data_IF_374535332904
#
_entry.id   IF_374535332904
#
_cell.length_a   1.000
_cell.length_b   1.000
_cell.length_c   1.000
_cell.angle_alpha   90.00
_cell.angle_beta   90.00
_cell.angle_gamma   90.00
#
_symmetry.space_group_name_H-M   'P 1'
#
loop_
_entity.id
_entity.type
_entity.pdbx_description
1 polymer ?
#
# COMPACT_ATOMS: atom_id res chain seq x y z
N UNK A 1 1.30 -2.58 0.64
CA UNK A 1 1.61 -1.31 2.28
C UNK A 1 1.34 0.45 2.19
N UNK A 2 1.80 0.85 0.63
CA UNK A 2 2.60 1.95 0.72
C UNK A 2 0.99 3.38 0.60
N UNK A 3 0.17 3.06 0.93
CA UNK A 3 -1.23 3.40 0.88
C UNK A 3 -2.14 3.18 2.63
N UNK A 4 -1.59 2.57 3.12
CA UNK A 4 -2.17 1.90 4.35
C UNK A 4 -3.16 0.81 4.06
N UNK A 5 -3.49 0.42 2.95
CA UNK A 5 -4.39 -0.41 2.54
C UNK A 5 -5.27 -1.82 3.79
N UNK A 6 -6.41 -0.97 4.17
CA UNK A 6 -7.22 -1.41 5.44
C UNK A 6 -7.19 -3.46 5.10
N UNK A 7 -7.66 -3.81 6.40
CA UNK A 7 -7.54 -5.24 6.07
C UNK A 7 -6.98 -6.13 6.71
N UNK A 8 -6.73 -7.04 5.86
CA UNK A 8 -5.81 -8.14 5.95
C UNK A 8 -5.85 -9.10 4.77
N UNK A 9 -4.77 -9.73 4.29
CA UNK A 9 -5.18 -10.29 2.59
C UNK A 9 -4.82 -11.64 3.49
N UNK A 10 -6.01 -12.73 2.71
CA UNK A 10 -6.44 -14.16 3.18
C UNK A 10 -6.83 -14.62 1.60
N UNK A 11 -6.12 -16.13 1.50
CA UNK A 11 -6.11 -16.79 0.41
C UNK A 11 -7.63 -17.38 0.46
N UNK A 12 -8.30 -18.52 -0.49
CA UNK A 12 -9.00 -19.40 -0.17
C UNK A 12 -8.50 -20.59 -0.05
N UNK A 13 -9.42 -20.80 1.46
CA UNK A 13 -8.30 -22.02 1.60
C UNK A 13 -9.75 -22.57 2.44
N UNK A 14 -10.27 -24.06 3.03
CA UNK A 14 -11.76 -24.87 3.89
C UNK A 14 -11.47 -23.74 4.82
N UNK A 15 -10.42 -23.43 5.91
CA UNK A 15 -11.18 -22.70 7.29
C UNK A 15 -11.56 -21.20 6.97
N UNK A 16 -11.90 -21.01 5.33
CA UNK A 16 -12.96 -19.80 4.98
C UNK A 16 -13.56 -20.25 4.00
N UNK A 17 -14.08 -21.00 3.70
CA UNK A 17 -15.25 -21.80 2.99
C UNK A 17 -14.67 -21.15 1.30
N UNK A 18 -13.06 -21.35 0.94
CA UNK A 18 -12.72 -21.13 -0.32
C UNK A 18 -12.44 -19.21 -0.82
N UNK A 19 -13.02 -18.49 0.30
CA UNK A 19 -13.65 -16.89 -0.06
C UNK A 19 -12.42 -16.76 -0.43
N UNK A 20 -12.43 -15.95 -1.89
CA UNK A 20 -11.81 -14.61 -2.63
C UNK A 20 -11.97 -13.21 -1.71
N UNK A 21 -12.73 -13.60 -0.68
CA UNK A 21 -12.95 -11.34 -0.13
C UNK A 21 -12.29 -10.85 0.12
N UNK A 22 -11.17 -11.37 0.78
CA UNK A 22 -10.10 -10.52 1.35
C UNK A 22 -8.79 -10.83 0.19
N UNK A 23 -8.90 -12.12 -1.17
CA UNK A 23 -7.70 -12.20 -1.82
C UNK A 23 -7.24 -11.24 -3.34
N UNK A 24 -7.81 -9.40 -2.71
CA UNK A 24 -7.77 -8.71 -3.34
C UNK A 24 -7.08 -6.88 -3.22
N UNK A 25 -6.87 -6.52 -3.71
CA UNK A 25 -6.31 -5.25 -3.20
C UNK A 25 -7.28 -4.13 -3.63
N UNK A 26 -7.97 -3.42 -2.72
CA UNK A 26 -8.35 -2.06 -3.24
C UNK A 26 -7.68 -0.66 -4.09
N UNK A 27 -7.45 -0.33 -4.62
CA UNK A 27 -6.48 0.60 -5.21
C UNK A 27 -7.52 1.83 -5.39
N UNK A 28 -8.72 1.41 -5.87
CA UNK A 28 -9.76 2.81 -5.69
C UNK A 28 -9.72 3.76 -4.55
N UNK A 29 -9.21 2.47 -3.13
CA UNK A 29 -9.02 3.83 -1.82
C UNK A 29 -8.52 4.77 -1.86
N UNK A 30 -7.47 5.06 -2.88
CA UNK A 30 -6.44 5.54 -2.88
C UNK A 30 -7.19 7.08 -3.86
N UNK A 31 -7.71 6.41 -4.91
CA UNK A 31 -8.38 7.48 -5.56
C UNK A 31 -9.71 8.54 -5.13
N UNK A 32 -10.19 7.74 -4.16
CA UNK A 32 -11.49 8.45 -3.38
C UNK A 32 -11.06 9.80 -2.86
N UNK A 33 -11.56 10.95 -2.99
CA UNK A 33 -11.49 12.01 -2.70
C UNK A 33 -11.46 12.10 -1.07
N UNK A 34 -12.71 12.01 -0.53
CA UNK A 34 -13.41 12.23 0.34
C UNK A 34 -13.08 10.68 1.78
N UNK A 35 -11.36 10.21 1.01
CA UNK A 35 -10.67 9.24 2.00
C UNK A 35 -9.28 9.59 2.15
N UNK A 36 -8.67 9.15 3.07
CA UNK A 36 -7.41 9.96 3.71
C UNK A 36 -6.02 9.16 3.25
N UNK A 37 -6.34 8.02 2.63
CA UNK A 37 -4.92 6.91 2.47
C UNK A 37 -4.99 7.68 1.02
N UNK A 38 -5.08 8.82 0.42
CA UNK A 38 -3.93 9.57 -1.23
C UNK A 38 -2.92 10.24 0.16
N UNK A 39 -3.11 10.80 1.17
CA UNK A 39 -1.92 11.11 2.00
C UNK A 39 -1.24 10.21 2.39
N UNK A 40 -1.45 9.02 2.88
CA UNK A 40 -0.27 7.89 2.71
C UNK A 40 0.73 7.53 1.51
N UNK A 41 -0.03 7.37 0.63
CA UNK A 41 0.28 7.43 -1.11
C UNK A 41 1.18 8.35 -1.60
N UNK A 42 0.91 9.80 -1.21
CA UNK A 42 1.95 10.78 -1.61
C UNK A 42 3.17 11.29 -0.28
N UNK A 43 2.83 10.48 0.69
CA UNK A 43 4.19 10.45 1.86
C UNK A 43 5.13 9.55 1.45
N UNK A 44 4.32 7.80 1.09
CA UNK A 44 5.44 7.16 0.08
C UNK A 44 6.22 7.30 -0.84
N UNK A 45 5.41 7.99 -1.70
CA UNK A 45 6.29 8.62 -3.11
C UNK A 45 7.03 9.64 -2.74
N UNK A 46 6.95 10.76 -1.89
CA UNK A 46 7.67 11.42 -1.89
C UNK A 46 8.79 11.26 -0.95
N UNK A 47 8.33 10.24 -0.26
CA UNK A 47 9.80 9.68 0.55
C UNK A 47 11.09 8.98 -0.27
N UNK A 48 10.26 7.80 -1.42
CA UNK A 48 11.28 7.28 -2.63
C UNK A 48 11.61 8.67 -3.35
N UNK A 49 11.09 9.53 -3.70
CA UNK A 49 11.74 10.51 -5.12
C UNK A 49 12.67 11.43 -3.94
N UNK A 50 12.40 11.22 -2.54
CA UNK A 50 13.73 12.06 -1.81
C UNK A 50 14.49 11.48 -1.53
N UNK A 51 15.00 9.89 -1.30
CA UNK A 51 15.23 8.92 -1.62
C UNK A 51 16.67 9.24 -3.28
N UNK A 52 15.74 8.87 -4.34
CA UNK A 52 16.35 9.26 -5.36
C UNK A 52 17.59 10.53 -5.53
N UNK A 53 16.29 11.38 -5.13
CA UNK A 53 17.33 12.48 -4.68
C UNK A 53 18.60 13.08 -3.98
N UNK A 54 18.68 12.04 -3.10
CA UNK A 54 20.03 12.06 -1.97
C UNK A 54 20.64 11.05 -1.55
N UNK A 55 19.83 9.93 -2.29
CA UNK A 55 20.83 8.65 -2.46
C UNK A 55 21.54 8.02 -1.19
N UNK A 56 20.37 8.35 -0.06
CA UNK A 56 20.79 7.88 1.43
C UNK A 56 20.99 6.30 1.50
N UNK A 57 20.60 5.57 0.98
CA UNK A 57 20.56 3.98 0.65
C UNK A 57 21.89 3.79 0.71
N UNK A 58 22.92 4.02 -0.39
CA UNK A 58 23.99 4.14 -1.24
C UNK A 58 25.23 4.80 -0.75
N UNK A 59 25.10 6.16 0.50
CA UNK A 59 25.70 6.87 1.23
C UNK A 59 26.96 6.40 1.97
N UNK A 60 27.24 4.91 2.29
CA UNK A 60 27.75 4.34 2.68
C UNK A 60 28.15 2.95 1.86
N UNK A 61 28.08 2.64 0.60
CA UNK A 61 28.64 1.88 0.28
C UNK A 61 30.04 1.98 -0.31
#
# INVERSE_FOLDING_TARGET
NEFGHPEWLDFPREGNDESYYYARRQFNLVDSEHLRYRQLYAFDRDMNLTEDKYGWLAAGQ
#
